data_IF_856464065904
#
_entry.id   IF_856464065904
#
_cell.length_a   1.000
_cell.length_b   1.000
_cell.length_c   1.000
_cell.angle_alpha   90.00
_cell.angle_beta   90.00
_cell.angle_gamma   90.00
#
_symmetry.space_group_name_H-M   'P 1'
#
loop_
_entity.id
_entity.type
_entity.pdbx_description
1 polymer ?
#
# COMPACT_ATOMS: atom_id res chain seq x y z
N UNK A 1 -52.38 62.19 50.99
CA UNK A 1 -52.57 61.13 50.32
C UNK A 1 -52.71 60.68 48.96
N UNK A 2 -51.97 60.16 48.39
CA UNK A 2 -51.48 58.55 48.12
C UNK A 2 -50.28 58.79 47.40
N UNK A 3 -48.92 58.96 47.44
CA UNK A 3 -47.94 57.44 47.34
C UNK A 3 -47.60 57.39 46.53
N UNK A 4 -46.30 57.59 46.09
CA UNK A 4 -44.90 57.50 44.79
C UNK A 4 -44.98 55.95 45.11
N UNK A 5 -44.62 55.31 43.57
CA UNK A 5 -44.06 54.25 43.59
C UNK A 5 -44.05 54.11 42.07
N UNK A 6 -42.40 54.78 41.35
CA UNK A 6 -41.72 53.95 40.76
C UNK A 6 -40.18 53.37 41.36
N UNK A 7 -39.36 52.56 40.67
CA UNK A 7 -39.81 51.49 39.65
C UNK A 7 -39.23 50.41 40.34
N UNK A 8 -39.14 49.21 40.06
CA UNK A 8 -38.75 47.75 39.86
C UNK A 8 -38.26 47.12 38.06
N UNK A 9 -37.60 47.50 37.60
CA UNK A 9 -37.04 47.14 36.19
C UNK A 9 -35.84 46.36 36.84
N UNK A 10 -35.90 45.19 37.64
CA UNK A 10 -34.68 44.31 38.26
C UNK A 10 -34.80 42.93 37.97
N UNK A 11 -35.94 42.18 37.26
CA UNK A 11 -36.70 40.65 37.27
C UNK A 11 -37.16 40.65 35.72
N UNK A 12 -36.90 40.12 34.68
CA UNK A 12 -36.15 38.93 34.90
C UNK A 12 -34.47 39.04 33.63
N UNK A 13 -33.49 39.00 34.07
CA UNK A 13 -32.08 38.93 33.16
C UNK A 13 -31.80 37.34 33.35
N UNK A 14 -32.81 36.29 33.18
CA UNK A 14 -32.70 35.32 33.38
C UNK A 14 -33.60 34.08 32.55
N UNK A 15 -33.45 34.68 30.53
CA UNK A 15 -34.04 33.76 30.04
C UNK A 15 -33.22 33.90 28.84
N UNK A 16 -31.92 34.06 28.59
CA UNK A 16 -31.20 33.93 27.71
C UNK A 16 -29.69 33.13 27.67
N UNK A 17 -29.61 31.93 27.67
CA UNK A 17 -28.50 30.50 27.64
C UNK A 17 -29.13 29.41 27.58
N UNK A 18 -30.10 29.20 26.68
CA UNK A 18 -30.20 27.92 25.73
C UNK A 18 -30.76 27.38 24.91
N UNK A 19 -29.68 28.09 24.20
CA UNK A 19 -28.78 27.32 22.80
C UNK A 19 -27.51 28.85 22.12
N UNK A 20 -26.41 28.30 22.38
CA UNK A 20 -25.58 28.05 21.67
C UNK A 20 -23.92 27.06 22.11
N UNK A 21 -23.82 26.32 21.40
CA UNK A 21 -23.24 26.32 20.17
C UNK A 21 -21.91 26.53 19.95
N UNK A 22 -20.78 25.56 19.90
CA UNK A 22 -19.30 25.51 19.64
C UNK A 22 -18.74 25.93 20.31
N UNK A 23 -18.19 25.20 21.53
CA UNK A 23 -16.97 25.61 22.15
C UNK A 23 -16.13 25.72 21.15
N UNK A 24 -15.40 26.76 20.00
CA UNK A 24 -13.97 27.32 19.52
C UNK A 24 -13.43 27.35 20.66
N UNK A 25 -12.97 26.04 21.44
CA UNK A 25 -11.33 26.84 22.19
C UNK A 25 -10.25 26.33 21.19
N UNK A 26 -10.07 27.49 20.43
CA UNK A 26 -9.05 27.69 19.39
C UNK A 26 -7.79 28.50 20.12
N UNK A 27 -7.13 27.93 20.73
CA UNK A 27 -5.90 29.14 21.14
C UNK A 27 -4.44 27.99 21.08
N UNK A 28 -4.30 27.26 20.51
CA UNK A 28 -3.19 26.69 19.35
C UNK A 28 -3.70 26.39 18.05
N UNK A 29 -2.78 26.53 17.28
CA UNK A 29 -3.03 26.17 15.49
C UNK A 29 -3.56 24.81 15.23
N UNK A 30 -3.86 24.22 16.15
CA UNK A 30 -4.34 22.73 16.45
C UNK A 30 -6.08 22.86 16.15
N UNK A 31 -7.16 22.07 15.75
CA UNK A 31 -8.40 21.73 15.76
C UNK A 31 -8.62 20.71 16.12
N UNK A 32 -10.27 20.23 16.59
CA UNK A 32 -10.87 18.72 16.05
C UNK A 32 -11.96 18.86 14.70
N UNK A 33 -11.36 18.18 14.59
CA UNK A 33 -12.22 17.94 13.44
C UNK A 33 -13.27 16.22 13.48
N UNK A 34 -14.69 16.90 13.65
CA UNK A 34 -15.64 15.55 13.82
C UNK A 34 -16.27 15.52 12.86
N UNK A 35 -17.16 14.31 12.84
CA UNK A 35 -17.45 13.97 11.31
C UNK A 35 -18.46 12.53 11.83
N UNK A 36 -19.54 12.12 10.58
CA UNK A 36 -20.15 11.28 10.95
C UNK A 36 -19.72 9.99 9.68
N UNK A 37 -19.80 8.71 9.73
CA UNK A 37 -19.72 7.83 8.80
C UNK A 37 -20.80 7.46 8.63
N UNK A 38 -21.62 6.93 7.26
CA UNK A 38 -22.92 6.27 7.17
C UNK A 38 -21.68 5.17 6.80
N UNK A 39 -22.04 4.21 7.62
CA UNK A 39 -22.05 2.76 7.46
C UNK A 39 -23.16 2.24 6.39
N UNK A 40 -23.17 1.37 6.09
CA UNK A 40 -23.99 0.43 5.58
C UNK A 40 -24.51 -0.75 6.61
N UNK A 41 -25.44 -1.19 6.81
CA UNK A 41 -26.08 -2.30 7.87
C UNK A 41 -25.11 -3.30 8.35
N UNK A 42 -24.42 -3.82 6.95
CA UNK A 42 -23.49 -4.85 6.75
C UNK A 42 -21.73 -4.39 7.58
N UNK A 43 -21.84 -3.42 8.34
CA UNK A 43 -20.44 -3.20 8.45
C UNK A 43 -20.60 -2.31 10.26
N UNK A 44 -19.67 -3.07 10.86
CA UNK A 44 -19.37 -2.74 11.81
C UNK A 44 -18.62 -1.70 12.48
N UNK A 45 -19.11 -0.64 12.78
CA UNK A 45 -18.22 0.37 13.19
C UNK A 45 -16.90 -0.01 13.54
N UNK A 46 -16.13 -1.03 14.80
CA UNK A 46 -15.44 -1.04 15.35
C UNK A 46 -14.32 -1.76 14.16
N UNK A 47 -14.87 -2.21 13.23
CA UNK A 47 -13.68 -2.77 12.30
C UNK A 47 -13.63 -1.56 11.10
N UNK A 48 -13.94 -0.29 11.02
CA UNK A 48 -13.26 0.80 10.37
C UNK A 48 -12.49 1.79 10.98
N UNK A 49 -11.38 1.75 10.16
CA UNK A 49 -10.43 3.20 10.57
C UNK A 49 -10.55 3.88 9.56
N UNK A 50 -10.27 5.29 10.12
CA UNK A 50 -9.94 6.31 9.74
C UNK A 50 -8.75 6.95 9.78
N UNK A 51 -8.36 7.17 8.09
CA UNK A 51 -6.97 7.69 8.90
C UNK A 51 -7.00 9.28 7.85
N UNK A 52 -6.60 10.35 8.49
CA UNK A 52 -6.22 11.63 7.94
C UNK A 52 -4.80 11.68 7.90
N UNK A 53 -4.28 11.93 6.50
CA UNK A 53 -3.05 12.39 6.01
C UNK A 53 -2.68 13.54 5.89
N UNK A 54 -1.90 14.70 6.95
CA UNK A 54 -1.98 16.08 6.32
C UNK A 54 -0.67 16.47 5.60
N UNK A 55 -0.58 17.51 5.29
CA UNK A 55 0.39 17.85 4.43
C UNK A 55 2.39 17.50 4.80
N UNK A 56 2.15 17.40 5.89
CA UNK A 56 3.86 16.78 6.14
C UNK A 56 3.73 15.20 6.69
N UNK A 57 3.07 14.76 6.16
CA UNK A 57 3.32 12.79 6.20
C UNK A 57 2.85 12.57 7.94
N UNK A 58 2.41 13.53 9.05
CA UNK A 58 1.55 12.98 10.11
C UNK A 58 0.47 12.32 9.93
N UNK A 59 0.05 10.89 9.75
CA UNK A 59 -1.71 10.10 9.71
C UNK A 59 -1.77 10.32 11.32
N UNK A 60 -2.99 10.79 10.90
CA UNK A 60 -4.04 10.40 12.32
C UNK A 60 -5.52 9.11 12.37
N UNK A 61 -5.00 8.60 13.44
CA UNK A 61 -6.07 7.57 13.67
C UNK A 61 -7.63 8.14 14.09
N UNK A 62 -8.62 8.09 13.41
CA UNK A 62 -9.89 7.55 14.47
C UNK A 62 -10.68 6.46 14.51
N UNK A 63 -11.12 6.17 15.12
CA UNK A 63 -12.23 4.90 14.93
C UNK A 63 -13.76 5.59 15.16
N UNK A 64 -14.38 5.00 14.15
CA UNK A 64 -16.05 5.59 14.66
C UNK A 64 -16.76 4.97 16.01
N UNK A 65 -17.13 5.64 16.75
CA UNK A 65 -17.97 5.06 17.90
C UNK A 65 -19.31 4.26 17.17
N UNK A 66 -20.31 4.10 18.32
CA UNK A 66 -21.29 2.89 18.16
C UNK A 66 -22.29 3.94 17.50
N UNK A 67 -22.54 5.13 17.36
CA UNK A 67 -23.40 6.21 17.08
C UNK A 67 -22.60 6.93 15.65
N UNK A 68 -21.83 6.14 14.80
CA UNK A 68 -20.84 6.49 13.68
C UNK A 68 -20.55 7.32 13.77
N UNK A 69 -20.13 8.21 14.92
CA UNK A 69 -19.23 9.75 14.79
C UNK A 69 -17.73 9.57 15.15
N UNK A 70 -16.89 10.40 14.68
CA UNK A 70 -15.80 10.31 14.92
C UNK A 70 -15.43 11.60 15.06
N UNK A 71 -14.22 11.53 15.78
CA UNK A 71 -13.36 12.92 15.91
C UNK A 71 -11.98 12.76 15.49
N UNK A 72 -10.65 13.35 14.43
CA UNK A 72 -9.72 13.81 15.01
C UNK A 72 -9.32 15.23 16.03
N UNK A 73 -8.39 14.63 16.54
CA UNK A 73 -8.07 15.70 17.49
C UNK A 73 -6.50 16.16 16.98
N UNK A 74 -6.48 17.28 17.29
CA UNK A 74 -5.11 17.94 17.11
C UNK A 74 -4.72 17.71 15.51
N UNK A 75 -5.59 18.40 14.58
CA UNK A 75 -5.46 18.47 13.69
C UNK A 75 -4.94 20.00 13.32
N UNK A 76 -4.31 19.90 12.70
CA UNK A 76 -3.82 21.53 12.02
C UNK A 76 -4.89 22.75 11.02
N UNK A 77 -5.08 23.61 11.82
CA UNK A 77 -5.76 24.70 11.53
C UNK A 77 -6.53 24.61 9.77
N UNK A 78 -5.15 24.36 9.19
CA UNK A 78 -4.77 24.84 7.71
C UNK A 78 -4.71 23.86 7.27
N UNK A 79 -6.18 22.84 7.62
CA UNK A 79 -6.43 21.46 6.48
C UNK A 79 -7.14 21.78 4.95
N UNK A 80 -6.49 21.46 4.29
CA UNK A 80 -7.35 21.96 2.97
C UNK A 80 -7.43 20.58 1.90
N UNK A 81 -8.15 20.43 1.41
CA UNK A 81 -8.52 19.02 0.19
C UNK A 81 -7.72 18.98 -0.12
N UNK A 82 -6.86 17.98 -0.34
CA UNK A 82 -5.28 17.34 -1.57
C UNK A 82 -5.77 17.82 -2.86
N UNK A 83 -6.93 17.46 -3.38
CA UNK A 83 -7.30 17.59 -5.27
C UNK A 83 -8.13 19.04 -5.80
N UNK A 84 -8.35 19.85 -4.39
CA UNK A 84 -9.00 21.22 -4.29
C UNK A 84 -8.62 22.23 -3.31
N UNK A 85 -7.82 23.09 -3.02
CA UNK A 85 -7.23 23.53 -1.94
C UNK A 85 -8.11 24.29 -1.20
N UNK A 86 -9.37 24.99 -2.26
CA UNK A 86 -10.08 26.11 -2.46
C UNK A 86 -11.46 25.57 -1.99
N UNK A 87 -11.95 24.43 -2.32
CA UNK A 87 -12.88 23.73 -1.87
C UNK A 87 -12.73 23.28 -0.05
N UNK A 88 -14.08 24.33 -0.03
CA UNK A 88 -14.34 23.99 1.70
C UNK A 88 -15.31 22.91 1.85
N UNK A 89 -15.10 22.12 2.55
CA UNK A 89 -16.04 20.72 3.14
C UNK A 89 -16.87 21.33 3.96
N UNK A 90 -17.77 20.66 3.92
CA UNK A 90 -19.15 20.91 5.01
C UNK A 90 -18.44 20.12 6.39
N UNK A 91 -18.77 21.00 7.16
CA UNK A 91 -18.26 20.24 9.06
C UNK A 91 -19.95 20.17 9.43
N UNK A 92 -19.97 19.25 9.76
CA UNK A 92 -19.24 17.96 10.38
C UNK A 92 -18.79 16.86 9.17
N UNK A 93 -17.63 16.79 9.14
CA UNK A 93 -17.64 15.57 7.55
C UNK A 93 -18.26 14.55 7.60
N UNK A 94 -18.95 14.30 6.08
CA UNK A 94 -20.21 13.02 6.00
C UNK A 94 -19.10 12.22 5.25
N UNK A 95 -18.93 11.12 5.73
CA UNK A 95 -17.89 10.08 4.80
C UNK A 95 -19.08 8.69 4.19
N UNK A 96 -19.11 8.34 3.43
CA UNK A 96 -20.07 7.36 2.91
C UNK A 96 -18.69 6.02 1.90
N UNK A 97 -18.73 5.26 2.41
CA UNK A 97 -17.97 4.00 1.71
C UNK A 97 -19.11 3.50 0.00
N UNK A 98 -17.62 4.20 -0.71
CA UNK A 98 -18.36 4.19 -2.41
C UNK A 98 -18.82 2.22 -2.37
N UNK A 99 -17.92 1.75 -2.27
CA UNK A 99 -18.39 0.38 -2.22
C UNK A 99 -17.04 -0.75 -1.48
N UNK A 100 -17.00 -2.01 -1.84
CA UNK A 100 -16.14 -2.39 -1.20
C UNK A 100 -15.11 -2.67 -2.28
N UNK A 101 -13.84 -2.84 -1.30
CA UNK A 101 -12.62 -2.73 -1.94
C UNK A 101 -11.70 -3.97 -2.37
N UNK A 102 -11.94 -4.56 -3.74
CA UNK A 102 -11.14 -5.67 -4.71
C UNK A 102 -9.79 -5.44 -4.29
N UNK A 103 -8.96 -5.72 -3.04
CA UNK A 103 -7.88 -5.96 -2.63
C UNK A 103 -7.25 -7.10 -3.65
N UNK A 104 -7.74 -7.79 -4.10
CA UNK A 104 -7.16 -9.11 -4.82
C UNK A 104 -7.55 -9.01 -6.52
N UNK A 105 -6.42 -8.93 -7.21
CA UNK A 105 -6.41 -8.87 -8.59
C UNK A 105 -7.21 -10.65 -9.05
N UNK A 106 -7.69 -10.25 -9.79
CA UNK A 106 -7.94 -11.85 -10.20
C UNK A 106 -7.18 -12.29 -10.99
N UNK A 107 -6.84 -13.11 -10.69
CA UNK A 107 -5.61 -14.48 -11.80
C UNK A 107 -6.27 -14.46 -13.22
N UNK A 108 -5.07 -14.08 -14.19
CA UNK A 108 -5.73 -13.98 -15.49
C UNK A 108 -5.88 -15.70 -15.54
N UNK A 109 -7.30 -15.90 -16.33
CA UNK A 109 -7.10 -17.48 -16.73
C UNK A 109 -6.00 -18.03 -17.86
N UNK A 110 -5.89 -19.06 -17.21
CA UNK A 110 -5.12 -19.84 -18.66
C UNK A 110 -5.23 -19.65 -19.84
N UNK A 111 -5.08 -19.27 -20.77
CA UNK A 111 -5.25 -19.29 -22.23
C UNK A 111 -4.28 -20.32 -22.89
N UNK A 112 -4.85 -21.32 -23.58
CA UNK A 112 -4.44 -21.81 -24.25
C UNK A 112 -3.77 -21.49 -25.36
N UNK A 113 -4.21 -20.30 -25.97
CA UNK A 113 -3.27 -20.02 -27.46
C UNK A 113 -2.65 -18.93 -26.97
N UNK A 114 -2.38 -18.01 -26.16
CA UNK A 114 -1.22 -17.34 -25.15
C UNK A 114 -0.57 -18.17 -25.02
N UNK A 115 -0.69 -19.69 -24.18
CA UNK A 115 0.59 -20.51 -23.97
C UNK A 115 1.03 -21.40 -24.89
N UNK A 116 0.50 -21.82 -26.28
CA UNK A 116 0.64 -21.87 -27.56
C UNK A 116 2.47 -21.15 -27.68
N UNK A 117 1.68 -19.56 -27.91
CA UNK A 117 2.65 -18.92 -28.20
C UNK A 117 4.13 -18.18 -27.44
N UNK A 118 3.73 -19.08 -26.36
CA UNK A 118 4.96 -18.47 -25.13
C UNK A 118 6.11 -19.41 -25.80
N UNK A 119 7.13 -18.98 -25.25
CA UNK A 119 8.22 -19.88 -25.88
C UNK A 119 8.56 -21.15 -25.14
N UNK A 120 8.01 -21.31 -24.22
CA UNK A 120 7.73 -22.82 -23.47
C UNK A 120 6.90 -23.80 -24.71
N UNK A 121 5.52 -23.20 -25.15
CA UNK A 121 4.93 -23.55 -25.22
C UNK A 121 5.19 -24.52 -27.12
N UNK A 122 6.12 -23.41 -27.95
CA UNK A 122 6.56 -23.80 -29.16
C UNK A 122 7.56 -24.55 -28.45
N UNK A 123 8.68 -25.23 -27.40
CA UNK A 123 9.47 -25.57 -27.50
C UNK A 123 9.35 -26.91 -27.27
N UNK A 124 8.13 -26.87 -26.37
CA UNK A 124 7.14 -28.39 -26.31
C UNK A 124 6.80 -28.90 -27.70
N UNK A 125 6.13 -28.06 -28.12
CA UNK A 125 5.44 -28.59 -29.66
C UNK A 125 6.41 -28.51 -30.32
N UNK A 126 7.97 -28.28 -30.60
CA UNK A 126 9.05 -28.56 -31.40
C UNK A 126 9.40 -29.66 -30.89
N UNK A 127 9.86 -30.00 -29.81
CA UNK A 127 9.98 -31.21 -29.10
C UNK A 127 9.45 -32.70 -29.66
N UNK A 128 7.70 -32.35 -29.47
CA UNK A 128 6.85 -33.29 -30.12
C UNK A 128 7.18 -33.66 -31.26
N UNK A 129 7.04 -32.58 -32.19
CA UNK A 129 7.40 -32.86 -33.71
C UNK A 129 8.78 -33.63 -33.96
N UNK A 130 9.79 -33.11 -33.41
CA UNK A 130 11.05 -33.58 -33.70
C UNK A 130 10.79 -35.53 -33.41
N UNK A 131 10.37 -35.24 -32.61
CA UNK A 131 10.03 -36.87 -32.11
C UNK A 131 9.34 -37.71 -32.92
N UNK A 132 8.36 -37.12 -33.66
CA UNK A 132 7.71 -37.87 -34.88
C UNK A 132 8.52 -37.71 -35.99
N UNK A 133 9.03 -36.70 -36.35
CA UNK A 133 9.33 -36.59 -38.25
C UNK A 133 10.51 -36.87 -37.89
N UNK A 134 11.72 -37.05 -37.15
CA UNK A 134 13.42 -37.73 -36.96
C UNK A 134 13.05 -39.05 -37.39
N UNK A 135 12.60 -39.79 -36.24
CA UNK A 135 12.65 -41.75 -36.60
C UNK A 135 12.28 -41.54 -38.37
N UNK A 136 11.25 -40.53 -38.93
CA UNK A 136 10.96 -40.93 -40.69
C UNK A 136 12.53 -40.25 -41.27
N UNK A 137 12.96 -39.37 -40.94
CA UNK A 137 14.07 -39.09 -41.36
C UNK A 137 15.13 -39.83 -41.51
N UNK A 138 14.85 -41.09 -42.07
CA UNK A 138 16.79 -42.03 -41.84
C UNK A 138 17.42 -41.41 -42.74
N UNK A 139 18.21 -40.45 -43.06
CA UNK A 139 19.61 -40.32 -44.03
C UNK A 139 20.38 -40.97 -44.22
N UNK A 140 20.78 -41.82 -45.45
CA UNK A 140 21.81 -42.74 -45.24
C UNK A 140 23.14 -41.62 -44.92
N UNK A 141 23.94 -42.93 -44.03
CA UNK A 141 25.14 -42.22 -43.28
C UNK A 141 25.80 -41.78 -43.91
N UNK A 142 26.15 -41.66 -45.20
CA UNK A 142 27.31 -41.01 -46.38
C UNK A 142 26.98 -39.43 -46.09
N UNK A 143 25.04 -39.35 -47.00
CA UNK A 143 25.08 -38.24 -47.27
C UNK A 143 25.26 -36.80 -46.05
N UNK A 144 24.65 -37.30 -44.70
CA UNK A 144 25.55 -36.27 -43.47
C UNK A 144 26.85 -36.18 -43.41
N UNK A 145 27.73 -36.96 -44.07
CA UNK A 145 29.43 -36.69 -43.60
C UNK A 145 29.19 -35.61 -44.63
N UNK A 146 28.36 -35.74 -45.70
CA UNK A 146 28.94 -34.43 -46.47
C UNK A 146 28.14 -32.93 -46.23
N UNK A 147 26.98 -33.39 -45.62
CA UNK A 147 26.36 -31.92 -45.40
C UNK A 147 27.00 -31.75 -43.73
N UNK A 148 27.55 -32.18 -43.05
CA UNK A 148 28.24 -31.74 -42.05
C UNK A 148 29.90 -31.60 -42.58
N UNK A 149 30.19 -32.39 -43.45
CA UNK A 149 31.55 -31.30 -43.83
C UNK A 149 31.56 -29.79 -44.65
N UNK A 150 30.31 -29.62 -45.41
CA UNK A 150 30.13 -28.50 -46.08
C UNK A 150 28.89 -27.41 -45.28
N UNK A 151 28.67 -28.09 -44.36
CA UNK A 151 27.12 -26.79 -43.87
C UNK A 151 27.54 -26.88 -42.47
N UNK A 152 28.51 -27.24 -41.63
CA UNK A 152 28.87 -27.12 -39.98
C UNK A 152 28.96 -26.23 -39.51
N UNK A 153 28.75 -24.61 -40.04
CA UNK A 153 28.54 -23.66 -38.86
C UNK A 153 27.18 -23.00 -38.75
N UNK A 154 26.20 -23.48 -37.88
CA UNK A 154 25.27 -22.48 -37.09
C UNK A 154 25.36 -22.78 -35.42
N UNK A 155 25.65 -23.72 -35.28
CA UNK A 155 25.27 -24.60 -33.87
C UNK A 155 26.01 -24.99 -32.74
N UNK A 156 27.24 -24.93 -33.24
CA UNK A 156 28.51 -24.83 -32.36
C UNK A 156 29.50 -23.93 -32.03
N UNK A 157 28.73 -22.87 -30.91
CA UNK A 157 29.00 -21.79 -30.20
C UNK A 157 28.64 -21.89 -28.91
N UNK A 158 28.65 -23.00 -28.10
CA UNK A 158 29.29 -23.41 -26.60
C UNK A 158 29.90 -24.65 -26.80
N UNK A 159 30.82 -24.08 -26.59
CA UNK A 159 31.69 -25.04 -25.86
C UNK A 159 33.07 -24.44 -25.50
N UNK A 160 33.79 -24.45 -23.92
CA UNK A 160 34.68 -24.17 -23.51
C UNK A 160 34.36 -23.11 -22.31
N UNK A 161 33.98 -23.55 -21.57
CA UNK A 161 34.88 -23.17 -20.32
C UNK A 161 35.38 -24.23 -19.56
N UNK A 162 36.80 -24.03 -19.11
CA UNK A 162 37.51 -24.90 -18.25
C UNK A 162 37.11 -25.49 -16.80
N UNK A 163 37.02 -25.67 -16.15
CA UNK A 163 36.86 -25.88 -14.58
C UNK A 163 38.11 -25.07 -13.83
N UNK A 164 38.09 -24.93 -12.81
CA UNK A 164 39.83 -23.76 -12.02
C UNK A 164 40.11 -24.85 -11.11
N UNK A 165 41.49 -25.25 -11.71
CA UNK A 165 42.44 -26.06 -10.64
C UNK A 165 42.35 -25.50 -9.25
N UNK A 166 42.22 -26.56 -8.62
CA UNK A 166 42.69 -26.53 -6.84
C UNK A 166 44.39 -26.23 -7.32
N UNK A 167 45.22 -25.28 -6.81
CA UNK A 167 46.42 -24.84 -6.27
C UNK A 167 46.53 -25.01 -4.90
N UNK A 168 47.58 -25.63 -4.35
CA UNK A 168 47.66 -25.79 -2.44
C UNK A 168 48.02 -24.22 -1.70
N UNK A 169 47.39 -23.79 -0.88
CA UNK A 169 47.98 -23.45 0.61
C UNK A 169 49.58 -22.43 0.49
N UNK A 170 49.02 -20.91 0.93
CA UNK A 170 49.87 -20.18 1.24
C UNK A 170 49.57 -18.57 1.77
N UNK A 171 49.14 -18.70 3.18
CA UNK A 171 49.90 -17.75 4.06
C UNK A 171 49.05 -16.30 3.87
N UNK A 172 47.93 -15.64 4.35
CA UNK A 172 47.91 -14.15 5.70
C UNK A 172 47.31 -14.28 6.08
N UNK A 173 47.32 -14.06 7.22
CA UNK A 173 46.47 -13.08 8.59
C UNK A 173 45.00 -12.42 8.08
N UNK A 174 44.72 -13.13 9.54
CA UNK A 174 43.07 -12.71 9.92
C UNK A 174 43.73 -12.38 11.32
N UNK A 175 43.80 -10.80 11.89
CA UNK A 175 43.04 -10.72 12.98
C UNK A 175 42.27 -11.05 13.89
N UNK A 176 42.34 -12.00 14.87
CA UNK A 176 40.96 -12.47 15.83
C UNK A 176 40.90 -11.51 16.91
N UNK A 177 39.86 -11.78 17.25
CA UNK A 177 39.18 -11.07 18.99
C UNK A 177 39.31 -9.49 19.20
N UNK A 178 38.55 -9.08 20.15
CA UNK A 178 37.66 -9.44 21.25
C UNK A 178 36.29 -8.75 20.95
N UNK A 179 35.43 -9.12 21.55
CA UNK A 179 34.82 -10.23 22.95
C UNK A 179 34.08 -8.73 23.65
N UNK A 180 33.44 -8.74 24.11
CA UNK A 180 32.67 -7.86 25.62
C UNK A 180 31.55 -7.01 25.11
N UNK A 181 30.57 -7.15 26.34
CA UNK A 181 29.32 -6.53 26.39
C UNK A 181 29.60 -5.81 27.10
N UNK A 182 27.98 -4.65 27.49
CA UNK A 182 27.78 -4.18 28.78
C UNK A 182 28.30 -2.51 28.49
N UNK A 183 27.06 -1.77 28.53
CA UNK A 183 26.67 -0.20 29.46
C UNK A 183 25.51 -0.11 29.00
N UNK A 184 24.50 0.13 30.05
CA UNK A 184 23.42 0.62 30.43
C UNK A 184 23.64 2.12 30.50
N UNK A 185 23.18 2.84 29.53
CA UNK A 185 23.05 4.39 30.37
C UNK A 185 21.41 4.90 30.73
N UNK A 186 21.90 4.82 32.36
CA UNK A 186 20.75 5.53 33.01
C UNK A 186 20.53 6.99 32.43
N UNK A 187 18.99 7.41 32.92
CA UNK A 187 18.56 8.53 33.74
C UNK A 187 19.25 9.33 33.83
N UNK A 188 19.14 10.68 33.24
CA UNK A 188 18.90 12.26 33.78
C UNK A 188 17.63 12.58 33.60
#
# INVERSE_FOLDING_TARGET
MACIALPSAWACLALLCGALSCRVASGAGLCDVDGTVKLTDAMDPAGVKLILTTNGSELRYAWPRADNSFVFHHVPAVASYADNPTRRLSQPLLIRPLGPADYFEIRKPFDPIAFIKTPYGLMIGFAIFALFVLPKLKVDPEEYQELLGSGGSAAASTRGSPAPALGPSGARDGPAREGGAVQRRRER
#
